data_IF_346134336597
#
_entry.id   IF_346134336597
#
_cell.length_a   1.000
_cell.length_b   1.000
_cell.length_c   1.000
_cell.angle_alpha   90.00
_cell.angle_beta   90.00
_cell.angle_gamma   90.00
#
_symmetry.space_group_name_H-M   'P 1'
#
loop_
_entity.id
_entity.type
_entity.pdbx_description
1 polymer ?
#
# COMPACT_ATOMS: atom_id res chain seq x y z
N UNK A 1 14.84 -7.75 0.95
CA UNK A 1 14.01 -7.39 1.05
C UNK A 1 13.17 -7.00 1.97
N UNK A 2 12.63 -6.06 2.41
CA UNK A 2 11.65 -5.96 3.69
C UNK A 2 10.05 -5.40 3.74
N UNK A 3 9.95 -4.02 2.70
CA UNK A 3 8.63 -3.97 1.72
C UNK A 3 9.00 -3.23 0.56
N UNK A 4 7.13 -3.37 0.04
CA UNK A 4 7.65 -2.64 -1.14
C UNK A 4 6.43 -1.57 -0.96
N UNK A 5 6.61 -0.34 -1.54
CA UNK A 5 5.89 1.02 -1.74
C UNK A 5 5.52 0.68 -3.36
N UNK A 6 4.34 1.14 -2.92
CA UNK A 6 4.23 1.27 -4.59
C UNK A 6 3.26 2.76 -4.90
N UNK A 7 3.79 3.07 -6.19
CA UNK A 7 3.50 4.36 -6.45
C UNK A 7 2.94 4.33 -7.87
N UNK A 8 2.46 5.87 -8.22
CA UNK A 8 2.26 6.21 -9.64
C UNK A 8 3.54 6.39 -10.69
N UNK A 9 3.55 5.75 -11.56
CA UNK A 9 4.72 5.54 -12.47
C UNK A 9 5.31 7.32 -12.82
N UNK A 10 6.87 7.49 -12.48
CA UNK A 10 7.34 8.97 -12.92
C UNK A 10 7.49 9.37 -11.16
N UNK A 11 6.89 8.92 -10.45
CA UNK A 11 7.13 9.40 -9.01
C UNK A 11 8.20 8.41 -8.23
N UNK A 12 8.59 7.39 -8.81
CA UNK A 12 9.44 6.33 -7.98
C UNK A 12 10.72 7.01 -7.27
N UNK A 13 11.42 7.86 -7.60
CA UNK A 13 12.53 8.83 -7.10
C UNK A 13 12.09 9.71 -6.39
N UNK A 14 11.10 10.35 -6.34
CA UNK A 14 10.59 11.47 -5.00
C UNK A 14 10.09 10.18 -3.80
N UNK A 15 9.44 9.28 -4.08
CA UNK A 15 9.99 8.31 -3.24
C UNK A 15 10.34 7.34 -2.25
N UNK A 16 11.39 7.51 -2.91
CA UNK A 16 12.89 7.00 -2.46
C UNK A 16 13.22 8.35 -1.87
N UNK A 17 13.10 9.54 -2.27
CA UNK A 17 13.55 10.62 -1.07
C UNK A 17 12.34 10.73 0.01
N UNK A 18 11.46 10.65 -0.27
CA UNK A 18 10.55 10.54 1.13
C UNK A 18 10.49 9.66 2.01
N UNK A 19 11.07 8.23 1.62
CA UNK A 19 11.01 7.44 2.21
C UNK A 19 12.30 7.41 3.30
N UNK A 20 13.50 7.92 2.88
CA UNK A 20 14.86 7.86 3.37
C UNK A 20 14.70 9.19 4.65
N UNK A 21 13.68 9.96 4.22
CA UNK A 21 13.50 11.31 4.90
C UNK A 21 12.68 10.62 5.92
N UNK A 22 11.87 9.30 6.08
CA UNK A 22 11.03 8.63 6.88
C UNK A 22 11.55 8.13 7.82
N UNK A 23 13.25 7.72 7.44
CA UNK A 23 14.61 7.09 8.15
C UNK A 23 14.34 5.58 7.96
N UNK A 24 13.88 5.53 6.69
CA UNK A 24 14.16 3.57 6.25
C UNK A 24 16.15 3.84 5.65
N UNK A 25 16.31 3.17 6.26
CA UNK A 25 18.17 2.57 6.19
C UNK A 25 18.29 2.76 4.11
N UNK A 26 17.42 2.17 3.69
CA UNK A 26 17.84 2.11 2.25
C UNK A 26 16.22 1.68 0.97
N UNK A 27 16.07 3.16 0.21
CA UNK A 27 15.15 2.54 -0.67
C UNK A 27 15.21 2.67 -2.08
N UNK A 28 15.50 1.89 -2.87
CA UNK A 28 15.80 1.74 -4.28
C UNK A 28 14.32 1.70 -5.65
N UNK A 29 14.39 2.72 -5.81
CA UNK A 29 14.03 2.80 -6.88
C UNK A 29 13.20 1.83 -8.23
N UNK A 30 12.33 1.36 -8.46
CA UNK A 30 11.70 0.40 -9.33
C UNK A 30 10.55 0.61 -10.46
N UNK A 31 10.57 0.08 -11.11
CA UNK A 31 8.70 0.32 -12.04
C UNK A 31 7.59 -0.18 -11.28
N UNK A 32 7.11 1.46 -10.97
CA UNK A 32 5.92 1.85 -9.92
C UNK A 32 6.06 1.68 -8.54
N UNK A 33 7.19 2.00 -8.11
CA UNK A 33 7.28 2.06 -6.58
C UNK A 33 8.71 2.00 -6.36
N UNK A 34 9.07 1.66 -4.72
CA UNK A 34 10.33 1.40 -4.20
C UNK A 34 10.44 0.15 -3.37
N UNK A 35 11.47 -0.37 -3.69
CA UNK A 35 12.18 -1.53 -2.53
C UNK A 35 12.77 -0.94 -1.37
N UNK A 36 12.37 -1.45 -0.36
CA UNK A 36 12.67 -1.15 0.51
C UNK A 36 13.13 -1.81 1.87
N UNK A 37 14.40 -1.06 2.72
CA UNK A 37 15.08 -2.25 3.76
C UNK A 37 15.07 -1.02 4.64
N UNK A 38 13.78 -2.04 5.76
CA UNK A 38 13.48 -1.27 6.95
C UNK A 38 13.02 -2.28 7.46
N UNK A 39 12.57 -2.22 9.17
CA UNK A 39 11.92 -2.67 9.69
C UNK A 39 9.98 -2.88 10.00
N UNK A 40 9.07 -3.70 10.57
CA UNK A 40 7.77 -3.76 10.41
C UNK A 40 7.65 -2.47 11.18
N UNK A 41 8.06 -1.44 12.06
CA UNK A 41 7.95 0.20 12.01
C UNK A 41 8.10 0.78 11.42
N UNK A 42 9.13 0.92 10.10
CA UNK A 42 9.64 1.47 8.92
C UNK A 42 8.53 1.45 8.05
N UNK A 43 8.27 0.51 7.65
CA UNK A 43 6.67 0.23 7.20
C UNK A 43 5.39 0.69 7.56
N UNK A 44 5.12 0.97 8.85
CA UNK A 44 3.89 1.18 9.48
C UNK A 44 3.77 3.12 9.28
N UNK A 45 5.34 3.12 9.53
CA UNK A 45 5.62 5.00 9.48
C UNK A 45 5.50 5.04 7.84
N UNK A 46 5.64 4.25 6.93
CA UNK A 46 5.49 4.98 5.97
C UNK A 46 3.93 4.71 5.59
N UNK A 47 3.24 3.48 6.04
CA UNK A 47 1.59 3.63 5.84
C UNK A 47 1.16 5.08 6.51
N UNK A 48 1.71 5.50 7.74
CA UNK A 48 1.02 6.77 8.27
C UNK A 48 1.55 8.23 7.88
N UNK A 49 3.39 8.46 7.37
CA UNK A 49 3.61 9.50 6.91
C UNK A 49 3.82 9.75 5.19
N UNK A 50 3.58 8.57 4.50
CA UNK A 50 3.64 8.75 3.07
C UNK A 50 2.65 9.45 2.17
N UNK A 51 3.12 10.46 1.40
CA UNK A 51 2.33 11.61 0.69
C UNK A 51 2.26 10.57 -0.51
N UNK A 52 3.14 9.87 -1.15
CA UNK A 52 3.85 9.72 -2.30
C UNK A 52 2.91 8.36 -2.73
N UNK A 53 3.30 7.13 -1.81
CA UNK A 53 2.91 5.76 -1.54
C UNK A 53 1.09 5.13 -2.07
N UNK A 54 1.27 4.42 -2.99
CA UNK A 54 0.02 3.88 -3.12
C UNK A 54 -0.49 3.24 -2.19
N UNK A 55 0.38 2.18 -1.62
CA UNK A 55 0.23 1.08 -1.20
C UNK A 55 1.62 0.62 -0.34
N UNK A 56 1.61 0.13 0.76
CA UNK A 56 2.61 -0.38 1.57
C UNK A 56 2.87 -2.20 1.69
N UNK A 57 3.28 -3.07 0.96
CA UNK A 57 3.25 -4.42 1.14
C UNK A 57 4.23 -5.34 1.62
N UNK A 58 4.06 -6.14 2.55
CA UNK A 58 4.95 -7.13 2.93
C UNK A 58 4.77 -8.28 2.26
N UNK A 59 6.26 -8.34 1.75
CA UNK A 59 6.31 -9.71 0.87
C UNK A 59 6.45 -10.91 1.47
N UNK A 60 5.70 -12.28 1.29
CA UNK A 60 5.74 -13.50 1.86
C UNK A 60 6.25 -14.47 1.06
N UNK A 61 6.67 -14.39 -0.31
CA UNK A 61 6.80 -15.26 -1.13
C UNK A 61 7.32 -14.74 -2.07
N UNK A 62 8.09 -15.35 -2.78
CA UNK A 62 8.89 -14.77 -4.08
C UNK A 62 9.36 -15.81 -5.23
N UNK A 63 8.75 -16.37 -6.15
CA UNK A 63 8.94 -17.56 -6.60
C UNK A 63 8.95 -17.54 -8.14
N UNK A 64 9.42 -18.91 -8.92
CA UNK A 64 9.42 -18.88 -10.70
C UNK A 64 7.68 -19.49 -10.70
N UNK A 65 7.23 -18.52 -11.54
CA UNK A 65 6.06 -18.96 -11.82
C UNK A 65 5.55 -19.07 -13.70
N UNK A 66 5.82 -20.16 -13.84
CA UNK A 66 6.07 -20.37 -15.45
C UNK A 66 4.19 -20.58 -15.70
N UNK A 67 3.93 -21.06 -14.76
CA UNK A 67 2.38 -21.48 -15.37
C UNK A 67 1.38 -21.10 -13.99
N UNK A 68 0.15 -21.00 -14.29
CA UNK A 68 -1.10 -21.24 -13.07
C UNK A 68 -0.95 -22.50 -12.28
N UNK A 69 0.01 -23.47 -12.54
CA UNK A 69 0.15 -24.39 -11.89
C UNK A 69 0.91 -24.16 -10.91
N UNK A 70 2.07 -23.66 -11.03
CA UNK A 70 3.48 -23.00 -10.54
C UNK A 70 2.99 -21.61 -9.96
N UNK A 71 1.93 -20.73 -10.11
CA UNK A 71 1.43 -20.14 -9.19
C UNK A 71 0.24 -20.64 -8.34
N UNK A 72 -0.52 -21.87 -8.49
CA UNK A 72 -1.17 -22.30 -6.96
C UNK A 72 0.15 -22.72 -6.35
N UNK A 73 0.64 -24.02 -6.75
CA UNK A 73 1.58 -24.69 -6.04
C UNK A 73 2.34 -23.96 -5.00
N UNK A 74 3.15 -22.67 -5.88
CA UNK A 74 3.60 -21.59 -5.05
C UNK A 74 2.85 -20.70 -3.65
N UNK A 75 1.74 -20.59 -4.05
CA UNK A 75 0.47 -19.77 -3.41
C UNK A 75 0.52 -20.95 -1.84
N UNK A 76 0.70 -22.15 -2.23
CA UNK A 76 0.18 -23.29 -1.42
C UNK A 76 0.77 -23.30 -0.53
N UNK A 77 2.61 -23.13 -0.29
CA UNK A 77 3.36 -23.35 -0.12
C UNK A 77 3.65 -22.39 0.98
N UNK A 78 3.29 -21.28 1.30
CA UNK A 78 2.99 -20.01 2.20
C UNK A 78 2.32 -20.66 3.31
N UNK A 79 2.97 -20.02 4.48
CA UNK A 79 2.04 -20.47 5.68
C UNK A 79 1.12 -19.59 5.87
N UNK A 80 -0.06 -19.89 5.60
CA UNK A 80 -1.41 -18.89 5.55
C UNK A 80 -1.99 -19.04 7.27
N UNK A 81 -1.28 -19.77 7.55
CA UNK A 81 -2.15 -19.75 9.30
C UNK A 81 -1.08 -18.84 9.73
N UNK A 82 0.19 -18.82 9.69
CA UNK A 82 0.68 -17.52 10.61
C UNK A 82 -0.07 -16.35 9.83
N UNK A 83 -0.65 -15.92 8.90
CA UNK A 83 -0.68 -14.61 8.51
C UNK A 83 -2.38 -14.21 8.49
N UNK A 84 -3.24 -15.60 8.28
CA UNK A 84 -4.47 -15.07 8.09
C UNK A 84 -5.57 -15.99 9.70
N UNK A 85 -5.80 -14.90 10.09
CA UNK A 85 -6.47 -15.38 11.78
C UNK A 85 -7.68 -16.12 11.42
N UNK A 86 -8.26 -16.90 12.37
CA UNK A 86 -9.25 -18.14 12.25
C UNK A 86 -10.45 -16.57 11.92
N UNK A 87 -11.10 -17.22 11.60
CA UNK A 87 -12.61 -16.37 10.95
C UNK A 87 -12.41 -14.91 10.34
N UNK A 88 -11.22 -14.49 9.76
CA UNK A 88 -10.46 -13.55 9.68
C UNK A 88 -11.28 -13.13 7.95
N UNK A 89 -11.77 -12.11 7.46
CA UNK A 89 -11.85 -11.72 5.87
C UNK A 89 -10.91 -11.66 5.02
N UNK A 90 -10.89 -12.39 3.92
CA UNK A 90 -9.75 -12.13 3.01
C UNK A 90 -10.25 -11.32 1.84
N UNK A 91 -9.07 -10.79 0.81
CA UNK A 91 -8.94 -10.39 -0.23
C UNK A 91 -7.66 -10.61 -1.13
N UNK A 92 -7.96 -10.75 -2.48
CA UNK A 92 -6.83 -10.79 -2.62
C UNK A 92 -6.55 -9.80 -4.20
N UNK A 93 -5.91 -9.07 -4.59
CA UNK A 93 -5.48 -8.34 -5.52
C UNK A 93 -4.28 -8.92 -6.67
N UNK A 94 -4.79 -8.85 -7.45
CA UNK A 94 -3.76 -9.64 -8.62
C UNK A 94 -3.24 -8.32 -9.60
N UNK A 95 -1.83 -7.85 -9.79
CA UNK A 95 -1.40 -6.82 -10.64
C UNK A 95 -0.06 -8.10 -11.68
N UNK A 96 -0.90 -8.17 -12.82
CA UNK A 96 -0.26 -8.78 -13.91
C UNK A 96 0.34 -8.35 -15.00
N UNK A 97 1.97 -7.99 -15.41
CA UNK A 97 2.48 -7.50 -15.96
C UNK A 97 2.33 -7.83 -17.49
N UNK A 98 2.68 -6.79 -18.69
CA UNK A 98 2.10 -7.38 -19.97
C UNK A 98 3.14 -8.46 -20.62
N UNK A 99 2.62 -8.98 -21.59
CA UNK A 99 3.62 -10.16 -21.95
C UNK A 99 4.39 -11.32 -21.25
N UNK A 100 3.70 -11.34 -20.25
CA UNK A 100 3.69 -12.12 -18.99
C UNK A 100 3.12 -13.73 -19.47
N UNK A 101 3.77 -14.67 -18.53
CA UNK A 101 3.30 -16.12 -18.89
C UNK A 101 1.41 -16.05 -18.43
N UNK A 102 1.51 -15.32 -17.48
CA UNK A 102 -0.27 -14.84 -17.15
C UNK A 102 -0.50 -13.59 -17.63
N UNK A 103 -1.79 -13.64 -18.02
CA UNK A 103 -2.04 -12.43 -19.08
C UNK A 103 -3.57 -11.71 -18.39
N UNK A 104 -4.01 -12.56 -17.15
CA UNK A 104 -5.44 -12.47 -16.76
C UNK A 104 -4.95 -12.35 -15.06
N UNK A 105 -4.95 -10.78 -14.86
CA UNK A 105 -5.25 -10.75 -13.55
C UNK A 105 -6.63 -10.91 -12.32
N UNK A 106 -7.11 -10.65 -12.56
CA UNK A 106 -8.54 -11.38 -12.24
C UNK A 106 -8.61 -12.80 -12.09
N UNK A 107 -8.16 -13.98 -12.86
CA UNK A 107 -7.92 -15.20 -12.97
C UNK A 107 -6.80 -15.47 -11.97
N UNK A 108 -5.97 -15.13 -12.35
CA UNK A 108 -4.47 -15.27 -11.37
C UNK A 108 -5.06 -14.65 -9.87
N UNK A 109 -5.72 -13.81 -9.63
CA UNK A 109 -6.45 -13.25 -8.29
C UNK A 109 -6.83 -14.71 -7.85
N UNK A 110 -7.77 -15.07 -8.34
CA UNK A 110 -8.96 -16.45 -8.08
C UNK A 110 -7.90 -17.26 -7.53
N UNK A 111 -6.89 -18.41 -8.87
CA UNK A 111 -6.54 -18.81 -7.93
C UNK A 111 -5.57 -18.53 -7.30
N UNK A 112 -4.80 -18.14 -7.05
CA UNK A 112 -4.36 -17.24 -5.42
C UNK A 112 -5.10 -17.96 -4.86
N UNK A 113 -6.21 -16.90 -4.31
CA UNK A 113 -7.73 -16.87 -3.52
C UNK A 113 -7.81 -18.87 -3.23
N UNK A 114 -8.10 -19.06 -3.95
CA UNK A 114 -8.28 -20.95 -4.09
C UNK A 114 -7.13 -21.35 -3.31
N UNK A 115 -5.77 -21.23 -3.48
CA UNK A 115 -4.98 -22.07 -2.63
C UNK A 115 -4.44 -21.50 -1.29
N UNK A 116 -5.00 -20.28 -1.07
CA UNK A 116 -4.92 -19.55 0.20
C UNK A 116 -6.44 -20.39 0.66
N UNK A 117 -7.24 -20.72 0.38
CA UNK A 117 -8.73 -21.14 1.10
C UNK A 117 -8.47 -22.53 1.00
N UNK A 118 -8.03 -23.23 0.17
CA UNK A 118 -7.48 -24.74 0.60
C UNK A 118 -6.40 -25.18 1.70
N UNK A 119 -5.59 -23.97 1.46
CA UNK A 119 -4.38 -24.41 2.85
C UNK A 119 -5.51 -24.33 3.84
N UNK A 120 -6.26 -23.03 4.24
CA UNK A 120 -6.70 -23.06 5.78
C UNK A 120 -7.59 -24.35 5.94
N UNK A 121 -8.64 -24.24 4.99
CA UNK A 121 -9.73 -25.24 5.20
C UNK A 121 -8.91 -26.94 5.56
N UNK A 122 -7.52 -26.97 5.08
CA UNK A 122 -7.47 -28.19 4.95
C UNK A 122 -6.83 -28.51 6.40
N UNK A 123 -6.13 -27.00 6.55
CA UNK A 123 -5.41 -27.00 8.29
C UNK A 123 -6.69 -27.06 9.43
N UNK A 124 -7.72 -25.93 9.16
CA UNK A 124 -8.54 -25.80 10.25
C UNK A 124 -9.89 -26.24 9.93
N UNK A 125 -10.69 -26.65 8.90
CA UNK A 125 -11.62 -27.45 8.34
C UNK A 125 -12.82 -26.55 7.94
N UNK A 126 -12.37 -25.21 8.27
CA UNK A 126 -13.34 -24.01 7.80
C UNK A 126 -12.81 -23.42 6.86
N UNK A 127 -13.59 -22.32 6.06
CA UNK A 127 -13.23 -21.56 4.94
C UNK A 127 -13.56 -20.47 5.41
N UNK A 128 -12.31 -19.56 4.91
CA UNK A 128 -12.49 -18.17 5.01
C UNK A 128 -13.53 -17.11 4.69
N UNK A 129 -13.98 -16.51 5.20
CA UNK A 129 -14.81 -15.77 4.27
C UNK A 129 -14.39 -14.38 3.23
N UNK A 130 -14.95 -13.95 2.63
CA UNK A 130 -14.47 -13.06 1.58
C UNK A 130 -15.20 -11.56 1.91
N UNK A 131 -14.45 -10.86 1.88
CA UNK A 131 -15.01 -9.69 2.03
C UNK A 131 -13.94 -8.20 0.93
N UNK A 132 -14.59 -7.74 -0.39
CA UNK A 132 -13.68 -7.21 -1.07
C UNK A 132 -13.79 -5.71 -0.97
N UNK A 133 -14.20 -5.36 0.06
CA UNK A 133 -14.45 -3.96 0.54
C UNK A 133 -13.39 -3.18 1.83
N UNK A 134 -13.71 -4.22 2.57
CA UNK A 134 -13.23 -4.53 4.43
C UNK A 134 -12.61 -5.41 4.59
N UNK A 135 -11.71 -6.43 4.05
CA UNK A 135 -10.94 -7.40 3.82
C UNK A 135 -10.26 -7.35 5.85
N UNK A 136 -10.08 -8.54 6.46
CA UNK A 136 -9.08 -8.45 7.40
C UNK A 136 -7.68 -8.46 6.94
N UNK A 137 -7.60 -9.36 5.97
CA UNK A 137 -6.18 -9.55 5.23
C UNK A 137 -6.27 -9.28 4.02
N UNK A 138 -5.65 -8.62 3.37
CA UNK A 138 -5.53 -8.40 2.34
C UNK A 138 -4.11 -8.91 1.61
N UNK A 139 -4.65 -9.78 0.48
CA UNK A 139 -3.40 -10.17 -0.40
C UNK A 139 -3.06 -9.24 -1.31
N UNK A 140 -1.83 -9.34 -1.80
CA UNK A 140 -1.52 -8.82 -3.11
C UNK A 140 -0.84 -10.05 -4.01
N UNK A 141 -1.13 -10.45 -4.82
CA UNK A 141 0.04 -10.90 -6.02
C UNK A 141 0.25 -10.02 -7.26
N UNK A 142 1.77 -9.94 -7.14
CA UNK A 142 2.83 -9.19 -8.23
C UNK A 142 2.99 -10.44 -9.68
N UNK A 143 2.41 -10.76 -10.58
CA UNK A 143 3.31 -11.44 -11.36
C UNK A 143 3.61 -10.56 -12.58
N UNK A 144 5.21 -10.72 -12.42
CA UNK A 144 6.15 -10.13 -14.13
C UNK A 144 6.77 -10.98 -14.86
N UNK A 145 7.01 -11.43 -15.92
CA UNK A 145 7.81 -11.90 -16.71
C UNK A 145 7.10 -13.48 -16.27
N UNK A 146 8.06 -14.48 -15.14
CA UNK A 146 8.21 -15.63 -14.90
C UNK A 146 7.93 -15.46 -13.53
N UNK A 147 8.27 -14.50 -12.62
CA UNK A 147 8.33 -14.03 -11.40
C UNK A 147 7.16 -13.91 -10.88
N UNK A 148 6.30 -14.71 -9.49
CA UNK A 148 5.27 -14.22 -8.83
C UNK A 148 6.20 -13.56 -7.51
N UNK A 149 5.27 -12.51 -6.85
CA UNK A 149 5.22 -12.27 -5.45
C UNK A 149 4.01 -12.03 -4.83
N UNK A 150 4.06 -12.87 -4.06
CA UNK A 150 2.90 -12.85 -2.91
C UNK A 150 2.81 -11.42 -1.35
N UNK A 151 2.20 -10.81 -1.44
CA UNK A 151 2.49 -9.68 -0.03
C UNK A 151 1.28 -9.33 0.32
N UNK A 152 1.40 -9.17 2.03
CA UNK A 152 0.59 -8.49 2.26
C UNK A 152 0.43 -7.12 2.43
N UNK A 153 -1.20 -6.34 1.84
CA UNK A 153 -1.14 -5.34 2.03
C UNK A 153 -1.44 -4.68 3.16
N UNK A 154 -0.53 -3.70 4.09
CA UNK A 154 -0.54 -3.36 5.34
C UNK A 154 -1.24 -1.83 5.76
N UNK A 155 -1.45 -1.36 4.18
CA UNK A 155 -1.99 0.21 4.09
C UNK A 155 -3.09 -0.19 4.03
N UNK A 156 -4.30 -0.98 4.21
CA UNK A 156 -5.67 -1.72 3.91
C UNK A 156 -6.30 -0.85 2.37
N UNK A 157 -6.35 0.29 2.99
CA UNK A 157 -7.57 0.78 1.42
C UNK A 157 -6.23 1.72 0.62
N UNK A 158 -6.24 2.20 -0.30
CA UNK A 158 -5.16 2.83 -0.84
C UNK A 158 -5.01 4.10 -0.16
N UNK A 159 -4.03 4.51 -0.29
CA UNK A 159 -3.34 5.15 0.50
C UNK A 159 -3.87 6.94 0.18
N UNK A 160 -4.18 7.34 -1.39
CA UNK A 160 -4.50 8.56 -1.83
C UNK A 160 -5.91 8.75 -1.13
N UNK A 161 -6.87 7.53 -0.31
CA UNK A 161 -8.28 7.95 0.36
C UNK A 161 -7.53 8.14 1.55
N UNK A 162 -7.22 9.93 1.61
CA UNK A 162 -6.56 10.49 3.19
C UNK A 162 -7.87 10.66 4.04
N UNK A 163 -8.85 10.14 3.91
CA UNK A 163 -10.40 10.59 4.78
C UNK A 163 -10.76 11.73 4.68
N UNK A 164 -10.54 13.16 4.10
CA UNK A 164 -11.02 14.62 4.30
C UNK A 164 -12.00 14.56 3.25
N UNK A 165 -11.80 14.02 2.08
CA UNK A 165 -12.59 14.08 0.62
C UNK A 165 -13.79 13.05 1.39
N UNK A 166 -15.06 14.24 1.20
CA UNK A 166 -16.61 13.87 1.86
C UNK A 166 -17.26 13.49 0.28
N UNK A 167 -17.36 14.17 -0.56
CA UNK A 167 -17.86 14.00 -1.94
C UNK A 167 -16.94 13.89 -2.96
N UNK A 168 -17.22 13.28 -4.11
CA UNK A 168 -16.52 12.99 -5.26
C UNK A 168 -16.93 14.08 -6.23
N UNK A 169 -16.22 14.64 -6.94
CA UNK A 169 -16.35 15.74 -7.87
C UNK A 169 -16.18 14.64 -9.49
N UNK A 170 -16.12 15.14 -10.25
CA UNK A 170 -15.52 14.66 -11.64
C UNK A 170 -14.20 14.62 -11.85
N UNK A 171 -13.81 13.36 -11.76
CA UNK A 171 -12.31 13.28 -12.46
C UNK A 171 -11.22 14.31 -11.58
N UNK A 172 -11.49 13.53 -10.29
CA UNK A 172 -10.57 14.76 -8.97
C UNK A 172 -9.02 14.39 -9.19
N UNK A 173 -7.99 14.81 -9.39
CA UNK A 173 -6.48 14.78 -9.27
C UNK A 173 -6.50 13.88 -7.70
N UNK A 174 -5.91 12.76 -8.04
CA UNK A 174 -5.77 11.59 -6.85
C UNK A 174 -5.05 12.72 -5.55
N UNK A 175 -4.60 12.56 -4.41
CA UNK A 175 -4.41 13.20 -3.74
C UNK A 175 -2.41 13.00 -3.67
N UNK A 176 -2.51 11.57 -3.86
CA UNK A 176 -0.49 11.41 -3.53
C UNK A 176 -0.34 12.57 -5.07
N UNK A 177 -0.94 12.37 -6.28
CA UNK A 177 -0.23 13.17 -7.38
C UNK A 177 -0.23 14.56 -6.83
N UNK A 178 -0.93 14.84 -6.09
CA UNK A 178 -0.81 16.42 -6.08
C UNK A 178 0.15 16.99 -5.09
N UNK A 179 0.46 16.02 -3.86
CA UNK A 179 1.48 16.00 -3.65
C UNK A 179 2.88 15.68 -3.99
N UNK A 180 2.72 14.87 -5.43
CA UNK A 180 4.13 14.81 -6.22
C UNK A 180 3.97 16.56 -6.63
N UNK A 181 3.02 17.07 -7.05
CA UNK A 181 2.97 18.33 -8.14
C UNK A 181 3.63 19.21 -6.56
N UNK A 182 3.37 19.48 -5.81
CA UNK A 182 4.11 20.21 -4.66
C UNK A 182 5.29 19.68 -4.15
N UNK A 183 5.74 18.92 -4.08
CA UNK A 183 7.22 18.03 -3.78
C UNK A 183 8.12 18.61 -4.92
N UNK A 184 7.53 18.38 -6.36
CA UNK A 184 8.50 18.87 -7.65
C UNK A 184 8.57 20.56 -7.46
N UNK A 185 7.19 21.25 -7.15
CA UNK A 185 7.10 22.89 -7.22
C UNK A 185 8.10 23.25 -6.02
N UNK A 186 8.31 22.50 -5.22
CA UNK A 186 9.23 23.26 -4.02
C UNK A 186 8.13 23.72 -2.84
N UNK A 187 7.01 23.24 -2.81
CA UNK A 187 6.01 24.39 -2.37
C UNK A 187 6.51 24.66 -0.56
N UNK A 188 6.65 23.24 0.01
CA UNK A 188 7.68 23.49 1.32
C UNK A 188 8.80 24.43 1.56
N UNK A 189 9.55 24.75 0.46
CA UNK A 189 10.54 26.03 0.74
C UNK A 189 10.48 27.08 0.70
N UNK A 190 9.11 27.14 -0.99
CA UNK A 190 8.29 28.26 -0.67
C UNK A 190 7.62 29.23 0.55
N UNK A 191 6.62 28.45 0.97
CA UNK A 191 6.16 28.10 2.19
C UNK A 191 7.21 28.82 3.69
N UNK A 192 8.46 27.81 3.83
CA UNK A 192 9.32 28.77 4.80
C UNK A 192 9.58 30.00 4.54
N UNK A 193 9.78 30.44 3.24
CA UNK A 193 9.75 31.54 2.79
C UNK A 193 9.23 32.90 2.84
N UNK A 194 7.51 32.41 3.72
CA UNK A 194 6.74 33.63 3.66
C UNK A 194 6.02 33.55 2.29
N UNK A 195 5.90 32.25 1.41
CA UNK A 195 5.13 32.59 0.29
C UNK A 195 3.55 31.78 0.52
N UNK A 196 2.72 31.92 -0.42
CA UNK A 196 1.52 31.47 -0.16
C UNK A 196 0.95 30.65 -1.58
N UNK A 197 0.14 30.13 -1.20
CA UNK A 197 -0.38 29.14 -2.55
C UNK A 197 -1.53 29.33 -3.12
N UNK A 198 -1.60 29.82 -4.13
CA UNK A 198 -2.59 29.96 -5.25
C UNK A 198 -3.37 29.25 -5.91
N UNK A 199 -4.08 28.44 -5.60
CA UNK A 199 -4.54 27.75 -7.46
C UNK A 199 -5.63 28.25 -7.84
N UNK A 200 -5.62 28.87 -8.85
CA UNK A 200 -7.07 29.94 -9.26
C UNK A 200 -7.86 29.30 -9.93
N UNK A 201 -7.76 27.59 -10.38
CA UNK A 201 -8.72 26.75 -11.22
C UNK A 201 -8.62 25.02 -10.25
N UNK A 202 -9.02 25.52 -8.51
CA UNK A 202 -8.41 24.44 -7.80
C UNK A 202 -9.91 23.27 -7.66
N UNK A 203 -10.88 23.79 -8.31
CA UNK A 203 -11.43 22.75 -8.70
C UNK A 203 -12.06 22.03 -7.59
N UNK A 204 -11.75 20.76 -6.86
CA UNK A 204 -12.40 19.96 -5.78
C UNK A 204 -11.23 20.51 -4.30
N UNK A 205 -10.35 21.68 -4.53
CA UNK A 205 -9.59 21.52 -3.75
C UNK A 205 -8.38 20.99 -3.39
N UNK A 206 -8.01 19.44 -4.15
CA UNK A 206 -6.96 18.70 -3.76
C UNK A 206 -5.59 19.26 -3.95
N UNK A 207 -5.26 20.32 -4.32
CA UNK A 207 -3.70 20.85 -4.25
C UNK A 207 -3.73 21.58 -3.00
N UNK A 208 -4.55 22.58 -2.77
CA UNK A 208 -4.62 23.78 -1.73
C UNK A 208 -4.91 22.27 -0.53
N UNK A 209 -5.35 21.28 -0.51
CA UNK A 209 -5.33 20.48 0.59
C UNK A 209 -4.17 20.08 0.73
N UNK A 210 -3.64 19.27 0.46
CA UNK A 210 -2.75 18.60 0.56
C UNK A 210 -1.08 19.79 0.94
N UNK A 211 -1.51 20.80 0.39
CA UNK A 211 -0.18 21.83 0.71
C UNK A 211 -0.48 22.59 1.77
N UNK A 212 -1.68 22.21 2.39
CA UNK A 212 -2.18 23.13 3.84
C UNK A 212 -1.64 21.89 4.65
N UNK A 213 -1.86 20.51 4.79
CA UNK A 213 -2.08 19.52 5.16
C UNK A 213 -0.36 19.38 5.25
N UNK A 214 1.03 19.74 4.12
CA UNK A 214 2.11 19.89 4.06
C UNK A 214 2.73 20.61 4.78
N UNK A 215 1.91 21.83 5.05
CA UNK A 215 2.23 22.87 5.92
C UNK A 215 2.40 22.74 7.54
N UNK A 216 1.15 22.02 7.69
CA UNK A 216 0.58 21.78 8.97
C UNK A 216 1.41 20.63 9.42
N UNK A 217 2.21 20.58 8.86
CA UNK A 217 2.93 18.59 9.07
C UNK A 217 1.19 17.62 9.48
N UNK A 218 1.20 17.60 8.68
CA UNK A 218 -0.13 16.71 9.17
C UNK A 218 -0.02 15.36 8.68
N UNK A 219 -0.10 13.88 9.11
CA UNK A 219 0.31 13.24 8.82
C UNK A 219 -0.78 12.60 7.67
N UNK A 220 -0.66 11.93 6.32
CA UNK A 220 -1.62 11.86 5.08
C UNK A 220 -2.52 10.70 6.36
N UNK A 221 -2.18 9.64 6.81
CA UNK A 221 -2.71 8.24 7.07
C UNK A 221 -3.82 8.63 8.45
N UNK A 222 -3.50 10.15 8.94
CA UNK A 222 -3.92 10.19 10.21
C UNK A 222 -5.71 9.92 10.72
N UNK A 223 -5.89 10.82 9.65
CA UNK A 223 -7.70 10.60 9.35
C UNK A 223 -7.75 9.41 8.49
N UNK A 224 -7.35 8.57 7.45
CA UNK A 224 -7.84 7.40 7.04
C UNK A 224 -8.04 6.16 7.85
N UNK A 225 -7.26 6.54 9.35
CA UNK A 225 -7.76 5.32 9.86
C UNK A 225 -8.94 5.06 10.82
N UNK A 226 -8.84 6.71 11.29
CA UNK A 226 -9.57 6.79 12.96
C UNK A 226 -8.92 6.24 14.16
N UNK A 227 -9.58 5.38 14.85
CA UNK A 227 -8.97 4.59 16.19
C UNK A 227 -8.65 3.18 15.63
N UNK A 228 -9.34 3.05 14.44
CA UNK A 228 -9.20 1.51 13.89
C UNK A 228 -7.60 1.44 13.23
N UNK A 229 -7.01 -0.40 13.21
CA UNK A 229 -5.95 -0.11 12.58
C UNK A 229 -6.42 -0.50 11.36
N UNK A 230 -4.60 -0.28 10.23
CA UNK A 230 -5.20 -0.89 9.14
C UNK A 230 -5.54 -1.83 8.33
N UNK A 231 -5.19 -2.97 8.94
CA UNK A 231 -5.21 -4.53 8.96
C UNK A 231 -5.34 -5.08 10.05
N UNK A 232 -5.24 -6.36 10.00
CA UNK A 232 -5.97 -7.29 11.46
C UNK A 232 -4.86 -8.34 10.76
N UNK A 233 -3.90 -8.08 10.28
CA UNK A 233 -2.88 -8.97 10.12
C UNK A 233 -1.65 -9.09 10.81
N UNK A 234 -1.61 -10.82 11.34
CA UNK A 234 -1.21 -11.02 13.02
C UNK A 234 0.79 -10.21 12.81
N UNK A 235 1.14 -9.93 11.77
CA UNK A 235 2.81 -9.58 12.08
C UNK A 235 2.39 -7.51 11.87
N UNK A 236 1.00 -7.22 11.95
CA UNK A 236 1.32 -5.78 12.37
C UNK A 236 1.30 -5.41 13.93
N UNK A 237 2.37 -4.88 14.17
CA UNK A 237 2.74 -4.40 15.40
C UNK A 237 1.55 -3.48 15.63
N UNK A 238 1.12 -3.66 16.98
CA UNK A 238 -0.22 -2.96 17.21
C UNK A 238 0.34 -1.27 18.53
N UNK A 239 1.37 -1.73 19.12
CA UNK A 239 1.94 -1.19 20.05
C UNK A 239 2.51 0.06 19.23
N UNK A 240 3.48 -0.24 18.37
CA UNK A 240 4.57 0.75 17.60
C UNK A 240 3.40 1.57 16.73
N UNK A 241 2.30 0.93 15.81
CA UNK A 241 0.96 1.85 15.35
C UNK A 241 0.49 3.03 16.29
N UNK A 242 0.65 2.64 17.91
CA UNK A 242 -0.07 3.44 18.58
C UNK A 242 1.17 4.44 18.60
N UNK A 243 1.93 4.28 19.05
CA UNK A 243 3.04 5.08 18.94
C UNK A 243 3.08 5.89 18.10
N UNK A 244 3.23 5.48 17.06
CA UNK A 244 3.62 6.38 15.62
C UNK A 244 1.96 7.41 15.74
N UNK A 245 0.22 6.66 15.81
CA UNK A 245 -0.40 7.55 16.09
C UNK A 245 -0.35 8.61 17.07
N UNK A 246 0.41 9.12 18.64
CA UNK A 246 0.67 9.54 19.31
C UNK A 246 1.60 10.42 18.60
N UNK A 247 2.70 10.12 17.86
CA UNK A 247 3.58 11.07 17.18
C UNK A 247 2.81 12.00 16.16
N UNK A 248 1.91 11.61 15.58
CA UNK A 248 1.18 12.39 14.80
C UNK A 248 0.21 13.14 15.02
N UNK A 249 -0.36 13.32 16.36
CA UNK A 249 -1.35 13.73 16.49
C UNK A 249 -0.33 15.34 17.12
#
# INVERSE_FOLDING_TARGET
MRFFASCGKGLEYLLVDELLALGCTRATATTAGANVEGEGVDAQRAVMWSRLASRVLWPLADFECADEHALYAGAMKVDWLAHVPPNATIAVDAHVGSGGVLNHAQYAAQRTKDAVVDTLRAATGARPDVDLEHPDVRINLVVRKERAIISIDISGHPMHRRGWRRRQVDAPLKENLAAAVLMRGRWMDAYRDGGSLLDPMCGSGTLLIEGALMAADVAPGLLRHGDELPTRWPGFDRTAWGDLRVEAI
#
